data_IF_690759210932
#
_entry.id   IF_690759210932
#
_cell.length_a   1.000
_cell.length_b   1.000
_cell.length_c   1.000
_cell.angle_alpha   90.00
_cell.angle_beta   90.00
_cell.angle_gamma   90.00
#
_symmetry.space_group_name_H-M   'P 1'
#
loop_
_entity.id
_entity.type
_entity.pdbx_description
1 polymer ?
#
# COMPACT_ATOMS: atom_id res chain seq x y z
N UNK A 1 -7.95 2.88 14.63
CA UNK A 1 -7.57 4.05 13.66
C UNK A 1 -8.11 3.69 12.29
N UNK A 2 -8.95 4.62 11.93
CA UNK A 2 -9.82 4.56 10.70
C UNK A 2 -8.83 4.53 9.89
N UNK A 3 -9.40 3.75 8.54
CA UNK A 3 -8.62 3.66 7.53
C UNK A 3 -8.42 4.70 6.82
N UNK A 4 -8.81 5.95 7.04
CA UNK A 4 -8.63 7.30 6.63
C UNK A 4 -7.31 7.95 7.77
N UNK A 5 -7.23 7.69 9.00
CA UNK A 5 -6.49 8.27 9.22
C UNK A 5 -4.80 7.58 8.75
N UNK A 6 -4.53 6.04 8.57
CA UNK A 6 -3.39 5.34 7.84
C UNK A 6 -3.47 6.00 6.68
N UNK A 7 -4.39 6.02 5.41
CA UNK A 7 -4.24 7.08 4.35
C UNK A 7 -3.94 8.59 4.71
N UNK A 8 -3.65 9.43 5.73
CA UNK A 8 -2.69 10.36 5.94
C UNK A 8 -1.61 10.37 6.26
N UNK A 9 -1.36 9.19 6.89
CA UNK A 9 0.04 8.70 7.13
C UNK A 9 0.53 8.33 6.36
N UNK A 10 0.30 7.61 5.17
CA UNK A 10 0.61 7.08 4.02
C UNK A 10 1.19 8.36 3.34
N UNK A 11 0.11 9.65 2.88
CA UNK A 11 0.06 10.51 1.94
C UNK A 11 1.60 11.69 2.63
N UNK A 12 1.25 11.63 3.84
CA UNK A 12 2.11 12.84 4.64
C UNK A 12 4.09 12.08 5.33
N UNK A 13 3.80 10.88 5.59
CA UNK A 13 5.11 10.54 6.11
C UNK A 13 5.64 10.04 4.86
N UNK A 14 5.18 8.87 4.01
CA UNK A 14 5.45 8.21 2.88
C UNK A 14 5.71 8.60 1.56
N UNK A 15 4.89 9.89 1.57
CA UNK A 15 4.60 10.80 0.72
C UNK A 15 4.17 10.22 -1.31
N UNK A 16 3.49 8.86 -0.80
CA UNK A 16 2.38 8.33 -1.61
C UNK A 16 1.04 8.99 -2.33
N UNK A 17 0.58 9.35 -3.15
CA UNK A 17 -0.51 9.47 -3.67
C UNK A 17 -1.60 9.35 -2.67
N UNK A 18 -2.90 10.14 -2.81
CA UNK A 18 -4.24 9.45 -2.30
C UNK A 18 -4.79 8.40 -2.93
N UNK A 19 -4.08 8.35 -4.32
CA UNK A 19 -4.86 7.20 -5.14
C UNK A 19 -4.21 5.59 -4.79
N UNK A 20 -2.71 6.12 -4.86
CA UNK A 20 -1.95 4.55 -4.26
C UNK A 20 -2.08 4.32 -2.47
N UNK A 21 -2.16 5.46 -1.65
CA UNK A 21 -2.10 5.11 -0.37
C UNK A 21 -4.20 4.13 -0.54
N UNK A 22 -4.68 4.58 -1.32
CA UNK A 22 -6.25 3.86 -1.30
C UNK A 22 -5.90 2.50 -1.79
N UNK A 23 -4.94 2.28 -2.96
CA UNK A 23 -5.24 1.16 -3.79
C UNK A 23 -4.15 0.05 -2.94
N UNK A 24 -3.24 0.66 -1.61
CA UNK A 24 -2.43 -0.50 -0.97
C UNK A 24 -3.55 -0.71 0.15
N UNK A 25 -4.52 0.26 0.90
CA UNK A 25 -5.14 -0.08 1.98
C UNK A 25 -6.00 -1.27 1.04
N UNK A 26 -6.89 -1.43 0.09
CA UNK A 26 -7.83 -1.80 -0.41
C UNK A 26 -6.86 -3.17 -0.42
N UNK A 27 -6.00 -3.59 -1.12
CA UNK A 27 -5.65 -4.78 -1.55
C UNK A 27 -5.28 -5.20 -0.14
N UNK A 28 -4.50 -4.66 0.45
CA UNK A 28 -4.15 -4.92 2.07
C UNK A 28 -5.48 -5.44 3.08
N UNK A 29 -6.45 -4.80 2.60
CA UNK A 29 -7.65 -5.48 3.36
C UNK A 29 -8.80 -6.08 3.04
N UNK A 30 -8.74 -6.00 1.72
CA UNK A 30 -9.31 -6.90 0.89
C UNK A 30 -9.00 -8.00 0.37
N UNK A 31 -7.36 -8.42 0.32
CA UNK A 31 -6.89 -9.18 -0.24
C UNK A 31 -6.48 -9.25 -1.79
N UNK A 32 -6.39 -10.17 -2.54
CA UNK A 32 -6.11 -10.18 -3.84
C UNK A 32 -6.55 -9.45 -5.03
N UNK A 33 -6.20 -8.38 -5.63
CA UNK A 33 -7.29 -7.38 -7.02
C UNK A 33 -6.24 -7.47 -8.41
N UNK A 34 -7.74 -7.37 -9.78
CA UNK A 34 -7.14 -7.69 -10.79
C UNK A 34 -7.26 -5.82 -10.75
N UNK A 35 -6.03 -4.97 -11.52
CA UNK A 35 -7.02 -3.30 -12.14
C UNK A 35 -7.88 -2.93 -11.93
N UNK A 36 -8.51 -3.86 -12.67
CA UNK A 36 -10.18 -3.61 -13.16
C UNK A 36 -10.87 -3.56 -11.85
N UNK A 37 -10.98 -4.51 -11.11
CA UNK A 37 -11.66 -4.20 -9.67
C UNK A 37 -10.83 -3.09 -8.95
N UNK A 38 -10.10 -2.93 -9.10
CA UNK A 38 -9.46 -1.47 -8.24
C UNK A 38 -10.16 -0.47 -8.84
N UNK A 39 -10.34 -0.34 -10.07
CA UNK A 39 -10.78 0.76 -11.00
C UNK A 39 -11.99 0.91 -10.48
N UNK A 40 -12.76 0.03 -10.43
CA UNK A 40 -14.51 -0.18 -10.47
C UNK A 40 -14.81 0.05 -8.33
N UNK A 41 -13.43 -0.61 -7.64
CA UNK A 41 -13.87 0.01 -6.54
C UNK A 41 -13.30 1.67 -6.09
N UNK A 42 -12.55 2.22 -6.34
CA UNK A 42 -12.10 3.45 -6.54
C UNK A 42 -13.02 4.51 -7.65
N UNK A 43 -13.76 3.96 -8.51
CA UNK A 43 -13.81 4.62 -9.77
C UNK A 43 -12.64 5.66 -10.12
N UNK A 44 -12.01 5.13 -11.18
CA UNK A 44 -10.56 5.58 -11.73
C UNK A 44 -10.42 4.63 -12.63
N UNK A 45 -9.67 5.03 -13.75
CA UNK A 45 -9.38 4.19 -14.81
C UNK A 45 -8.77 2.54 -14.73
N UNK A 46 -8.87 1.20 -15.33
CA UNK A 46 -7.80 0.68 -15.41
C UNK A 46 -6.57 0.80 -15.88
N UNK A 47 -6.32 1.36 -16.12
CA UNK A 47 -4.50 2.42 -17.02
C UNK A 47 -4.13 2.81 -15.35
N UNK A 48 -4.88 3.72 -15.31
CA UNK A 48 -4.28 4.36 -13.78
C UNK A 48 -4.45 3.55 -12.36
N UNK A 49 -5.30 2.68 -12.00
CA UNK A 49 -5.05 1.33 -11.08
C UNK A 49 -4.29 0.33 -11.50
N UNK A 50 -3.74 0.20 -12.78
CA UNK A 50 -2.52 -0.61 -13.40
C UNK A 50 -1.17 -0.02 -13.26
N UNK A 51 -0.96 1.53 -13.37
CA UNK A 51 0.36 2.61 -13.15
C UNK A 51 0.11 2.71 -11.88
N UNK A 52 -0.61 2.43 -11.14
CA UNK A 52 -0.69 2.95 -9.74
C UNK A 52 0.06 1.80 -8.73
N UNK A 53 -0.75 0.42 -9.02
CA UNK A 53 -0.04 -0.68 -8.49
C UNK A 53 0.99 -1.22 -8.99
N UNK A 54 1.91 -0.81 -10.25
CA UNK A 54 3.23 -0.79 -10.91
C UNK A 54 3.83 -0.20 -9.79
N UNK A 55 3.71 1.23 -9.88
CA UNK A 55 4.27 1.83 -8.87
C UNK A 55 4.76 1.56 -7.99
N UNK A 56 3.21 1.24 -7.09
CA UNK A 56 3.18 0.26 -5.40
C UNK A 56 4.55 -0.89 -5.30
N UNK A 57 4.42 -1.50 -6.51
CA UNK A 57 5.36 -2.59 -6.70
C UNK A 57 6.97 -2.20 -6.64
N UNK A 58 6.83 -1.35 -7.22
CA UNK A 58 8.18 -0.16 -7.37
C UNK A 58 8.71 -0.30 -6.24
N UNK A 59 7.34 0.44 -5.04
CA UNK A 59 7.95 0.69 -3.61
C UNK A 59 8.26 -0.65 -2.53
N UNK A 60 7.96 -2.20 -3.32
CA UNK A 60 7.96 -2.55 -2.42
C UNK A 60 6.57 -2.97 -2.09
N UNK A 61 5.15 -2.75 -2.09
CA UNK A 61 3.91 -2.43 -1.62
C UNK A 61 3.36 -3.73 -1.87
N UNK A 62 3.27 -3.86 -3.33
CA UNK A 62 2.97 -5.06 -3.91
C UNK A 62 3.65 -6.23 -4.76
N UNK A 63 3.21 -7.47 -4.82
CA UNK A 63 3.86 -8.26 -5.67
C UNK A 63 2.83 -9.01 -6.91
N UNK A 64 3.24 -9.38 -8.15
CA UNK A 64 2.45 -10.06 -8.81
C UNK A 64 2.11 -11.24 -8.23
N UNK A 65 1.02 -11.56 -7.84
CA UNK A 65 0.26 -12.98 -7.45
C UNK A 65 -0.28 -13.91 -9.17
N UNK A 66 -0.32 -13.45 -9.93
CA UNK A 66 -0.45 -14.14 -11.51
C UNK A 66 -0.41 -12.79 -11.87
N UNK A 67 -0.49 -13.02 -14.08
CA UNK A 67 -0.27 -12.21 -14.62
C UNK A 67 -1.50 -11.50 -14.82
N UNK A 68 -2.56 -11.08 -14.09
CA UNK A 68 -3.53 -9.80 -13.90
C UNK A 68 -3.36 -9.68 -12.81
N UNK A 69 -2.98 -10.41 -11.50
CA UNK A 69 -3.28 -10.25 -10.05
C UNK A 69 -2.17 -9.89 -9.24
N UNK A 70 -2.73 -8.66 -8.68
CA UNK A 70 -1.87 -8.19 -7.15
C UNK A 70 -1.95 -8.87 -5.57
N UNK A 71 -1.12 -8.87 -5.44
CA UNK A 71 -1.08 -9.21 -3.25
C UNK A 71 -0.42 -8.20 -2.81
N UNK A 72 -0.76 -7.97 -1.51
CA UNK A 72 0.06 -6.82 -1.00
C UNK A 72 1.32 -8.10 -0.32
N UNK A 73 2.24 -7.11 0.62
CA UNK A 73 3.04 -7.94 0.91
C UNK A 73 2.85 -7.18 2.53
N UNK A 74 3.36 -8.53 3.58
CA UNK A 74 3.32 -8.02 4.49
C UNK A 74 3.65 -6.90 5.49
N UNK A 75 2.38 -6.40 5.65
CA UNK A 75 2.12 -4.48 6.13
C UNK A 75 3.01 -4.09 7.00
N UNK A 76 4.10 -4.59 8.21
CA UNK A 76 4.79 -4.35 8.92
C UNK A 76 6.16 -4.34 8.09
N UNK A 77 6.66 -4.95 7.24
CA UNK A 77 8.20 -4.95 6.45
C UNK A 77 7.55 -3.93 5.37
N UNK A 78 6.28 -3.63 4.89
CA UNK A 78 5.78 -2.87 3.48
C UNK A 78 5.88 -1.45 3.80
N UNK A 79 5.36 -1.11 5.12
CA UNK A 79 5.23 0.29 5.52
C UNK A 79 6.57 0.79 5.62
N UNK A 80 7.86 0.10 6.75
CA UNK A 80 8.76 0.29 6.68
C UNK A 80 9.94 0.28 5.43
N UNK A 81 9.87 0.03 4.66
CA UNK A 81 10.09 -0.64 3.04
C UNK A 81 9.79 0.85 2.11
N UNK A 82 8.66 0.52 1.90
CA UNK A 82 8.22 2.34 1.48
C UNK A 82 8.67 3.29 2.14
N UNK A 83 8.95 3.66 3.26
CA UNK A 83 9.40 4.82 3.82
C UNK A 83 10.98 4.86 3.40
N UNK A 84 11.71 4.28 3.64
CA UNK A 84 13.25 3.06 3.48
C UNK A 84 13.15 4.38 2.28
N UNK A 85 12.09 3.76 1.19
CA UNK A 85 12.22 4.68 -0.11
C UNK A 85 12.20 5.63 -0.14
N UNK A 86 11.36 6.34 0.77
CA UNK A 86 10.67 7.63 0.63
C UNK A 86 12.19 8.55 0.68
N UNK A 87 12.93 7.67 1.85
CA UNK A 87 13.89 8.44 2.71
C UNK A 87 15.02 8.83 1.39
N UNK A 88 15.44 7.34 0.67
CA UNK A 88 16.32 7.70 -0.09
C UNK A 88 16.32 8.52 -1.73
N UNK A 89 14.74 8.42 -2.49
CA UNK A 89 14.39 9.70 -3.14
C UNK A 89 14.70 10.98 -2.49
N UNK A 90 14.06 11.31 -1.32
CA UNK A 90 14.22 12.62 -0.52
C UNK A 90 15.65 12.91 0.05
N UNK A 91 16.82 12.20 -0.19
CA UNK A 91 17.81 12.26 0.48
C UNK A 91 18.13 12.50 1.46
N UNK A 92 17.63 11.54 2.63
CA UNK A 92 16.80 12.34 4.39
C UNK A 92 17.61 10.74 5.07
N UNK A 93 18.09 10.91 6.26
CA UNK A 93 18.16 10.35 6.99
C UNK A 93 17.58 8.48 7.63
N UNK A 94 17.09 7.90 7.04
CA UNK A 94 16.54 6.73 7.69
C UNK A 94 16.51 6.77 9.12
N UNK A 95 15.62 7.69 9.90
CA UNK A 95 15.09 7.56 10.87
C UNK A 95 14.21 6.54 11.70
N UNK A 96 13.71 5.66 12.70
CA UNK A 96 12.88 4.98 12.98
C UNK A 96 11.62 6.40 13.25
N UNK A 97 10.44 5.92 12.52
CA UNK A 97 9.10 6.31 12.22
C UNK A 97 7.93 5.57 13.36
N UNK A 98 7.12 6.37 14.14
CA UNK A 98 6.70 5.34 14.96
C UNK A 98 5.11 5.36 14.82
N UNK A 99 5.00 6.64 13.33
CA UNK A 99 3.66 6.47 12.95
C UNK A 99 3.64 5.25 11.43
N UNK A 100 4.95 5.46 10.70
CA UNK A 100 5.11 4.11 9.90
C UNK A 100 4.84 2.77 10.79
N UNK A 101 5.29 2.64 11.80
CA UNK A 101 5.75 1.30 12.51
C UNK A 101 3.84 1.43 13.06
N UNK A 102 3.02 1.99 13.24
CA UNK A 102 2.13 1.71 13.87
C UNK A 102 0.95 1.45 12.58
N UNK A 103 1.30 1.53 11.02
CA UNK A 103 0.72 1.26 10.48
C UNK A 103 0.82 -0.55 9.89
N UNK A 104 1.92 -0.54 10.40
CA UNK A 104 2.51 -2.36 9.96
C UNK A 104 1.19 -2.81 11.10
N UNK A 105 1.56 -2.59 12.14
CA UNK A 105 0.90 -3.29 13.05
C UNK A 105 -1.32 -3.15 13.11
N UNK A 106 -1.13 -2.31 12.72
CA UNK A 106 -2.90 -2.11 12.27
C UNK A 106 -3.29 -2.68 11.71
N UNK A 107 -2.41 -2.60 9.99
CA UNK A 107 -2.79 -3.70 9.39
C UNK A 107 -3.17 -4.76 8.98
N UNK A 108 -2.18 -5.66 9.76
CA UNK A 108 -1.81 -7.19 9.84
C UNK A 108 -3.16 -7.80 10.47
N UNK A 109 -3.78 -7.34 11.24
CA UNK A 109 -4.70 -8.12 11.80
C UNK A 109 -5.21 -8.13 10.39
N UNK A 110 -5.96 -7.28 9.50
CA UNK A 110 -6.63 -7.27 8.20
C UNK A 110 -6.32 -7.32 7.10
N UNK A 111 -5.13 -7.60 6.82
CA UNK A 111 -4.28 -8.40 6.40
C UNK A 111 -4.15 -9.94 6.24
N UNK A 112 -3.80 -10.33 7.79
CA UNK A 112 -4.21 -12.16 7.68
C UNK A 112 -5.49 -12.36 7.46
N UNK A 113 -6.49 -11.55 7.99
CA UNK A 113 -7.66 -11.72 7.58
C UNK A 113 -8.49 -12.16 6.42
N UNK A 114 -7.59 -11.21 5.25
CA UNK A 114 -7.55 -11.12 4.14
C UNK A 114 -7.48 -12.23 3.47
N UNK A 115 -5.79 -12.95 3.67
CA UNK A 115 -4.98 -13.79 3.10
C UNK A 115 -6.73 -15.23 3.52
N UNK A 116 -6.79 -15.58 4.68
CA UNK A 116 -7.41 -16.45 4.96
C UNK A 116 -8.73 -16.83 4.45
N UNK A 117 -9.38 -15.85 3.51
CA UNK A 117 -10.38 -16.12 2.66
C UNK A 117 -10.06 -16.66 1.39
#
# INVERSE_FOLDING_TARGET
MDTSQIEKILVSEIKLTSIQAKIFLLITTEGKMTPNQIAKRLNITEDEALECAKNLMKLGALIDFSPTEFEAMHPRFTAVNMYRKMCEREKIDFKRNKNVDSIGVLLERSYDAARTK
#
